data_IF_075481885476
#
_entry.id   IF_075481885476
#
_cell.length_a   1.000
_cell.length_b   1.000
_cell.length_c   1.000
_cell.angle_alpha   90.00
_cell.angle_beta   90.00
_cell.angle_gamma   90.00
#
_symmetry.space_group_name_H-M   'P 1'
#
loop_
_entity.id
_entity.type
_entity.pdbx_description
1 polymer ?
#
# COMPACT_ATOMS: atom_id res chain seq x y z
N UNK A 1 -6.85 0.71 12.16
CA UNK A 1 -7.18 -0.74 12.72
C UNK A 1 -6.64 -1.87 12.78
N UNK A 2 -5.79 -2.29 11.71
CA UNK A 2 -5.04 -3.40 11.37
C UNK A 2 -3.66 -3.07 12.00
N UNK A 3 -3.35 -2.10 12.55
CA UNK A 3 -1.38 -1.88 13.02
C UNK A 3 -1.78 -2.76 14.85
N UNK A 4 -2.89 -2.80 15.40
CA UNK A 4 -3.19 -3.17 17.44
C UNK A 4 -4.11 -4.46 17.08
N UNK A 5 -4.57 -5.62 16.23
CA UNK A 5 -4.36 -6.76 15.89
C UNK A 5 -6.38 -6.65 16.82
N UNK A 6 -6.86 -5.42 16.70
CA UNK A 6 -8.08 -5.68 17.16
C UNK A 6 -9.53 -6.31 16.78
N UNK A 7 -9.23 -6.71 15.60
CA UNK A 7 -9.93 -7.82 14.86
C UNK A 7 -9.36 -9.07 14.91
N UNK A 8 -9.35 -10.42 15.22
CA UNK A 8 -8.87 -11.40 15.04
C UNK A 8 -9.46 -12.06 13.36
N UNK A 9 -8.43 -11.60 13.04
CA UNK A 9 -8.53 -12.39 11.18
C UNK A 9 -7.04 -12.80 10.46
N UNK A 10 -7.27 -12.57 8.77
CA UNK A 10 -6.14 -12.64 7.97
C UNK A 10 -4.86 -12.20 8.26
N UNK A 11 -4.79 -10.54 8.27
CA UNK A 11 -4.06 -9.33 8.85
C UNK A 11 -3.08 -9.84 10.25
N UNK A 12 -4.43 -9.75 11.27
CA UNK A 12 -3.42 -10.48 12.48
C UNK A 12 -2.93 -11.61 12.59
N UNK A 13 -3.33 -12.53 11.67
CA UNK A 13 -2.30 -14.12 11.43
C UNK A 13 -1.11 -14.07 10.83
N UNK A 14 -0.97 -12.86 10.09
CA UNK A 14 0.06 -12.86 9.17
C UNK A 14 0.75 -11.62 9.22
N UNK A 15 0.25 -11.04 10.42
CA UNK A 15 1.33 -9.92 10.92
C UNK A 15 1.03 -8.58 9.70
N UNK A 16 0.35 -8.48 9.17
CA UNK A 16 0.25 -7.47 7.55
C UNK A 16 -0.01 -5.95 8.58
N UNK A 17 1.28 -5.51 8.90
CA UNK A 17 0.99 -4.57 9.59
C UNK A 17 1.93 -3.22 8.58
N UNK A 18 3.09 -3.70 7.97
CA UNK A 18 3.34 -2.84 7.26
C UNK A 18 2.97 -2.65 5.52
N UNK A 19 2.74 -1.11 5.31
CA UNK A 19 2.56 -0.69 4.22
C UNK A 19 3.68 -0.51 3.24
N UNK A 20 4.17 -1.33 2.35
CA UNK A 20 5.10 -1.30 1.50
C UNK A 20 4.89 -1.12 0.22
N UNK A 21 3.93 -0.59 -0.50
CA UNK A 21 3.24 0.13 -1.66
C UNK A 21 2.22 0.53 -1.50
N UNK A 22 1.89 1.34 -2.14
CA UNK A 22 0.77 2.25 -2.75
C UNK A 22 1.00 3.02 -4.06
N UNK A 23 -0.18 3.16 -4.77
CA UNK A 23 -0.04 4.09 -5.70
C UNK A 23 -1.87 5.08 -5.97
N UNK A 24 -1.82 5.99 -6.77
CA UNK A 24 -2.72 6.98 -6.21
C UNK A 24 -2.80 6.80 -8.26
N UNK A 25 -4.43 7.27 -8.26
CA UNK A 25 -5.15 6.74 -9.02
C UNK A 25 -5.88 8.38 -8.97
N UNK A 26 -6.35 9.39 -10.63
CA UNK A 26 -7.02 10.51 -10.68
C UNK A 26 -8.55 9.84 -10.36
N UNK A 27 -8.88 8.73 -11.40
CA UNK A 27 -9.77 8.08 -11.98
C UNK A 27 -10.14 6.50 -10.77
N UNK A 28 -11.17 6.68 -10.43
CA UNK A 28 -11.64 5.23 -10.16
C UNK A 28 -11.34 4.05 -10.56
N UNK A 29 -11.75 4.20 -11.90
CA UNK A 29 -11.66 3.15 -13.00
C UNK A 29 -10.09 2.68 -12.92
N UNK A 30 -9.02 3.42 -12.96
CA UNK A 30 -7.87 3.01 -13.53
C UNK A 30 -7.43 2.45 -12.05
N UNK A 31 -7.73 2.84 -10.57
CA UNK A 31 -7.81 2.42 -9.54
C UNK A 31 -8.43 0.88 -9.30
N UNK A 32 -9.41 0.64 -9.99
CA UNK A 32 -10.25 -0.74 -9.77
C UNK A 32 -9.21 -1.85 -11.08
N UNK A 33 -8.74 -1.04 -12.32
CA UNK A 33 -8.00 -2.10 -12.85
C UNK A 33 -6.56 -2.28 -12.70
N UNK A 34 -6.12 -1.26 -11.77
CA UNK A 34 -5.05 -1.74 -11.66
C UNK A 34 -5.00 -2.47 -10.25
N UNK A 35 -5.99 -2.50 -9.58
CA UNK A 35 -6.24 -3.41 -8.86
C UNK A 35 -5.93 -4.83 -9.02
N UNK A 36 -7.10 -4.91 -9.92
CA UNK A 36 -6.96 -6.27 -10.71
C UNK A 36 -5.80 -6.69 -11.13
N UNK A 37 -4.94 -5.87 -11.75
CA UNK A 37 -4.01 -6.87 -12.75
C UNK A 37 -3.14 -7.38 -11.45
N UNK A 38 -2.66 -6.33 -10.03
CA UNK A 38 -1.99 -6.40 -8.81
C UNK A 38 -1.96 -7.94 -8.79
N UNK A 39 -4.06 -8.30 -8.06
CA UNK A 39 -4.38 -9.20 -7.46
C UNK A 39 -3.86 -10.35 -8.40
N UNK A 40 -3.89 -10.54 -9.84
CA UNK A 40 -3.56 -11.76 -10.71
C UNK A 40 -2.00 -11.34 -10.30
N UNK A 41 -0.88 -10.86 -10.64
CA UNK A 41 0.51 -11.17 -10.72
C UNK A 41 0.92 -12.40 -9.72
N UNK A 42 1.69 -12.50 -10.17
CA UNK A 42 2.57 -13.81 -8.98
C UNK A 42 3.05 -13.00 -8.23
N UNK A 43 4.06 -13.98 -7.02
CA UNK A 43 4.85 -13.04 -5.69
C UNK A 43 6.15 -12.56 -6.21
N UNK A 44 6.80 -12.79 -7.11
CA UNK A 44 7.97 -12.53 -7.85
C UNK A 44 7.72 -11.18 -8.23
N UNK A 45 6.42 -10.96 -9.35
CA UNK A 45 6.63 -9.88 -9.88
C UNK A 45 6.08 -8.83 -9.10
N UNK A 46 5.36 -8.87 -8.45
CA UNK A 46 4.87 -8.02 -6.88
C UNK A 46 6.14 -7.80 -5.85
N UNK A 47 6.64 -8.82 -5.92
CA UNK A 47 8.33 -7.93 -5.41
C UNK A 47 9.16 -7.48 -5.69
N UNK A 48 8.82 -7.66 -7.21
CA UNK A 48 10.02 -6.47 -8.12
C UNK A 48 9.31 -5.34 -8.29
N UNK A 49 8.00 -5.53 -8.36
CA UNK A 49 6.79 -3.68 -8.36
C UNK A 49 7.36 -3.41 -7.21
N UNK A 50 6.87 -3.93 -5.83
CA UNK A 50 7.06 -3.24 -4.89
C UNK A 50 8.94 -2.83 -4.32
N UNK A 51 9.91 -3.43 -5.38
CA UNK A 51 11.61 -3.21 -4.97
C UNK A 51 11.49 -2.05 -5.53
N UNK A 52 10.84 -2.18 -6.86
CA UNK A 52 11.02 -0.21 -7.76
C UNK A 52 10.40 0.53 -6.81
N UNK A 53 9.97 0.63 -6.19
CA UNK A 53 9.29 1.91 -5.73
C UNK A 53 9.55 2.17 -4.18
N UNK A 54 10.01 1.06 -3.36
CA UNK A 54 10.67 1.07 -1.89
C UNK A 54 11.76 -0.37 -2.06
N UNK A 55 12.95 -0.27 -2.52
CA UNK A 55 13.73 -1.31 -2.08
C UNK A 55 13.84 -1.74 -0.81
N UNK A 56 13.85 -0.67 -0.28
CA UNK A 56 14.46 -0.64 1.71
C UNK A 56 12.73 -1.52 2.29
N UNK A 57 12.05 -1.35 1.17
CA UNK A 57 10.74 -2.20 2.52
C UNK A 57 10.26 -1.25 3.66
N UNK A 58 10.07 -0.26 3.22
CA UNK A 58 10.04 0.50 4.59
C UNK A 58 8.80 0.88 4.72
N UNK A 59 7.70 1.54 6.17
CA UNK A 59 6.57 1.06 5.80
C UNK A 59 6.11 2.83 6.05
N UNK A 60 5.38 2.38 4.67
CA UNK A 60 4.82 3.78 4.15
C UNK A 60 3.34 4.53 5.10
N UNK A 61 2.89 3.86 5.57
CA UNK A 61 1.81 4.13 6.71
C UNK A 61 2.31 5.89 7.12
N UNK A 62 3.35 6.03 7.65
CA UNK A 62 3.35 7.19 8.48
C UNK A 62 4.07 8.35 7.61
N UNK A 63 4.67 7.63 6.23
CA UNK A 63 4.45 9.03 4.67
C UNK A 63 3.06 9.38 4.93
N UNK A 64 2.46 8.52 4.14
CA UNK A 64 0.65 8.59 3.61
C UNK A 64 0.33 9.37 5.13
N UNK A 65 0.20 9.23 6.07
CA UNK A 65 -0.10 10.47 7.06
C UNK A 65 0.04 11.48 7.11
N UNK A 66 1.47 11.61 6.74
CA UNK A 66 1.78 13.44 6.96
C UNK A 66 1.35 13.52 5.67
N UNK A 67 1.51 13.23 4.49
CA UNK A 67 0.79 13.78 3.28
C UNK A 67 -0.68 14.21 3.55
N UNK A 68 -1.14 13.44 4.28
CA UNK A 68 -2.69 13.71 4.37
C UNK A 68 -3.26 14.89 5.52
N UNK A 69 -2.10 14.68 6.23
CA UNK A 69 -2.39 16.26 7.68
C UNK A 69 -1.43 17.63 6.64
N UNK A 70 -0.56 17.44 5.96
CA UNK A 70 0.04 18.77 5.08
C UNK A 70 -0.97 18.55 4.53
N UNK A 71 -2.07 19.81 4.13
CA UNK A 71 -2.86 20.09 3.07
C UNK A 71 -2.30 21.05 2.17
N UNK A 72 -1.24 20.66 1.98
CA UNK A 72 -0.10 21.85 0.67
C UNK A 72 0.10 21.16 -0.76
N UNK A 73 -1.01 21.62 -1.68
CA UNK A 73 -0.74 20.93 -2.90
C UNK A 73 0.01 22.25 -3.14
N UNK A 74 1.16 21.52 -4.15
CA UNK A 74 2.39 22.77 -4.80
C UNK A 74 1.76 23.00 -6.23
N UNK A 75 1.56 23.98 -6.00
CA UNK A 75 0.83 25.47 -6.98
C UNK A 75 1.71 24.48 -8.51
#
# INVERSE_FOLDING_TARGET
KHQHNLIPGFTARYLCHKLVYCETFDEIMQAIVREKQIKNMNRDDKLVLIRRMNPMMEDLSHTILDTVATGDLPE
#
